data_IF_377574372169
#
_entry.id   IF_377574372169
#
_cell.length_a   1.000
_cell.length_b   1.000
_cell.length_c   1.000
_cell.angle_alpha   90.00
_cell.angle_beta   90.00
_cell.angle_gamma   90.00
#
_symmetry.space_group_name_H-M   'P 1'
#
loop_
_entity.id
_entity.type
_entity.pdbx_description
1 polymer ?
#
# COMPACT_ATOMS: atom_id res chain seq x y z
N UNK A 1 -5.41 -31.57 19.29
CA UNK A 1 -6.21 -31.15 18.33
C UNK A 1 -6.11 -29.51 18.73
N UNK A 2 -6.29 -29.09 19.85
CA UNK A 2 -6.58 -27.35 20.14
C UNK A 2 -5.44 -26.73 19.81
N UNK A 3 -3.90 -26.67 19.89
CA UNK A 3 -3.09 -26.29 18.48
C UNK A 3 -3.43 -26.16 17.67
N UNK A 4 -4.03 -27.13 16.65
CA UNK A 4 -4.03 -26.98 15.44
C UNK A 4 -5.18 -26.00 14.79
N UNK A 5 -5.93 -25.89 16.01
CA UNK A 5 -7.36 -24.91 15.80
C UNK A 5 -7.10 -23.69 15.95
N UNK A 6 -5.98 -22.87 16.80
CA UNK A 6 -5.36 -21.82 17.31
C UNK A 6 -4.57 -21.45 16.17
N UNK A 7 -3.87 -22.20 15.48
CA UNK A 7 -3.30 -21.75 14.11
C UNK A 7 -4.08 -21.78 13.30
N UNK A 8 -5.14 -22.15 12.85
CA UNK A 8 -5.95 -21.69 11.66
C UNK A 8 -6.68 -20.44 11.74
N UNK A 9 -6.89 -20.33 13.28
CA UNK A 9 -7.51 -19.37 13.67
C UNK A 9 -6.79 -17.95 13.03
N UNK A 10 -5.36 -17.96 13.44
CA UNK A 10 -4.74 -16.82 13.25
C UNK A 10 -4.83 -17.15 11.96
N UNK A 11 -4.25 -17.61 10.91
CA UNK A 11 -3.97 -17.55 9.51
C UNK A 11 -5.23 -16.85 8.62
N UNK A 12 -6.16 -17.17 9.24
CA UNK A 12 -7.90 -16.56 8.84
C UNK A 12 -7.80 -15.04 8.76
N UNK A 13 -6.96 -14.41 9.89
CA UNK A 13 -7.09 -12.99 10.34
C UNK A 13 -6.39 -12.24 9.80
N UNK A 14 -4.33 -13.11 9.34
CA UNK A 14 -3.42 -12.74 8.72
C UNK A 14 -3.42 -12.16 7.72
N UNK A 15 -4.49 -13.11 7.06
CA UNK A 15 -4.29 -13.32 5.19
C UNK A 15 -5.13 -11.78 4.60
N UNK A 16 -6.46 -11.27 5.14
CA UNK A 16 -6.59 -10.08 4.68
C UNK A 16 -5.74 -8.53 5.07
N UNK A 17 -5.07 -8.69 5.86
CA UNK A 17 -4.28 -7.84 6.50
C UNK A 17 -2.95 -7.52 5.56
N UNK A 18 -2.27 -9.20 5.36
CA UNK A 18 -1.21 -9.08 4.30
C UNK A 18 -1.50 -8.46 2.97
N UNK A 19 -2.73 -9.03 2.62
CA UNK A 19 -3.27 -8.93 1.29
C UNK A 19 -3.80 -7.46 0.65
N UNK A 20 -4.21 -6.49 2.03
CA UNK A 20 -4.53 -4.98 2.40
C UNK A 20 -3.17 -4.55 2.03
N UNK A 21 -2.09 -4.92 2.81
CA UNK A 21 -0.74 -4.29 3.17
C UNK A 21 0.08 -4.02 1.89
N UNK A 22 -0.15 -5.28 1.06
CA UNK A 22 0.92 -5.71 -0.47
C UNK A 22 -0.21 -4.47 -1.54
N UNK A 23 -1.38 -4.59 -1.41
CA UNK A 23 -2.22 -3.91 -2.09
C UNK A 23 -1.53 -2.30 -1.61
N UNK A 24 -1.82 -1.82 -0.87
CA UNK A 24 -1.56 -0.19 -0.37
C UNK A 24 0.00 0.42 -0.36
N UNK A 25 1.00 -0.73 -0.32
CA UNK A 25 2.33 -0.50 -0.83
C UNK A 25 2.47 -0.60 -2.05
N UNK A 26 1.85 -1.16 -2.90
CA UNK A 26 2.29 -1.26 -4.41
C UNK A 26 1.66 0.34 -4.51
N UNK A 27 0.89 0.79 -4.26
CA UNK A 27 0.19 2.49 -4.41
C UNK A 27 1.08 3.28 -3.91
N UNK A 28 1.76 3.11 -2.71
CA UNK A 28 2.64 4.17 -2.11
C UNK A 28 3.81 3.93 -2.86
N UNK A 29 4.78 2.58 -3.43
CA UNK A 29 5.83 2.76 -4.24
C UNK A 29 5.65 3.49 -5.76
N UNK A 30 4.10 2.79 -6.73
CA UNK A 30 3.94 3.52 -7.70
C UNK A 30 3.22 5.32 -7.40
N UNK A 31 2.80 5.32 -6.77
CA UNK A 31 2.73 6.81 -6.22
C UNK A 31 3.64 7.76 -5.97
N UNK A 32 4.43 7.41 -4.96
CA UNK A 32 5.99 8.36 -4.71
C UNK A 32 7.06 8.43 -6.14
N UNK A 33 6.89 6.94 -7.01
CA UNK A 33 7.72 7.61 -7.92
C UNK A 33 7.52 8.12 -9.07
N UNK A 34 5.73 7.99 -9.66
CA UNK A 34 5.36 8.82 -10.59
C UNK A 34 5.12 10.38 -10.19
N UNK A 35 4.70 10.55 -8.61
CA UNK A 35 5.12 12.04 -7.75
C UNK A 35 6.61 12.50 -8.26
N UNK A 36 7.12 11.79 -7.74
CA UNK A 36 8.72 12.12 -7.78
C UNK A 36 8.81 12.50 -8.94
N UNK A 37 8.92 11.67 -10.29
CA UNK A 37 9.22 11.59 -11.61
C UNK A 37 8.59 13.27 -12.16
N UNK A 38 7.42 13.56 -11.61
CA UNK A 38 6.65 14.85 -12.08
C UNK A 38 7.04 16.09 -11.23
N UNK A 39 8.27 16.07 -10.21
CA UNK A 39 8.73 17.15 -9.39
C UNK A 39 7.65 17.43 -8.31
N UNK A 40 6.49 16.91 -8.19
CA UNK A 40 5.50 17.14 -7.33
C UNK A 40 5.51 17.05 -5.53
N UNK A 41 6.65 16.61 -5.57
CA UNK A 41 7.13 16.22 -4.02
C UNK A 41 8.23 17.58 -3.43
N UNK A 42 8.24 18.25 -4.75
CA UNK A 42 9.26 19.37 -4.09
C UNK A 42 10.52 19.32 -4.65
N UNK A 43 11.53 20.05 -4.26
CA UNK A 43 12.67 19.70 -4.59
C UNK A 43 13.26 18.48 -4.26
N UNK A 44 13.62 18.20 -5.31
CA UNK A 44 14.33 16.42 -5.50
C UNK A 44 15.29 16.50 -4.51
N UNK A 45 14.99 16.47 -3.23
CA UNK A 45 15.93 15.83 -2.03
C UNK A 45 17.38 15.33 -2.35
N UNK A 46 18.23 15.89 -2.56
CA UNK A 46 19.55 15.71 -2.86
C UNK A 46 19.84 14.70 -1.85
N UNK A 47 20.21 13.49 -1.73
CA UNK A 47 20.33 13.16 -0.28
C UNK A 47 21.81 13.61 0.17
N UNK A 48 21.89 13.83 1.40
CA UNK A 48 23.16 14.58 2.24
C UNK A 48 24.15 13.48 2.54
N UNK A 49 23.44 12.14 2.52
CA UNK A 49 24.04 10.98 3.05
C UNK A 49 23.47 9.95 2.23
N UNK A 50 24.57 9.06 1.91
CA UNK A 50 24.35 7.64 1.86
C UNK A 50 23.09 7.04 2.78
N UNK A 51 23.45 7.34 4.06
CA UNK A 51 21.48 6.69 4.90
C UNK A 51 20.42 6.97 4.43
N UNK A 52 20.66 8.53 3.99
CA UNK A 52 19.02 8.67 3.67
C UNK A 52 18.82 8.59 2.33
N UNK A 53 19.86 8.47 1.12
CA UNK A 53 19.21 7.61 0.04
C UNK A 53 18.98 6.09 0.41
N UNK A 54 19.59 5.47 0.73
CA UNK A 54 18.91 4.12 1.32
C UNK A 54 17.70 4.15 2.14
N UNK A 55 17.30 4.95 3.42
CA UNK A 55 15.93 5.00 3.95
C UNK A 55 15.44 5.36 3.38
N UNK A 56 15.29 6.21 2.07
CA UNK A 56 14.25 6.71 1.32
C UNK A 56 13.74 5.55 0.28
N UNK A 57 14.68 4.69 -0.27
CA UNK A 57 14.59 3.86 -1.38
C UNK A 57 14.36 2.33 -0.32
N UNK A 58 14.99 2.37 0.87
CA UNK A 58 14.11 1.14 1.46
C UNK A 58 12.33 1.15 1.96
N UNK A 59 11.97 2.33 2.29
CA UNK A 59 10.60 2.68 2.57
C UNK A 59 9.64 2.25 1.63
N UNK A 60 9.77 2.95 0.28
CA UNK A 60 9.19 3.44 -0.94
C UNK A 60 9.58 2.22 -1.94
N UNK A 61 10.26 1.44 -1.58
CA UNK A 61 10.59 0.37 -1.94
C UNK A 61 10.76 -1.09 -1.97
N UNK A 62 11.77 -0.87 -0.65
CA UNK A 62 12.25 -1.99 -0.13
C UNK A 62 11.00 -2.98 0.54
N UNK A 63 10.19 -2.06 1.40
CA UNK A 63 9.00 -2.60 1.86
C UNK A 63 7.77 -3.46 1.28
N UNK A 64 7.56 -2.50 -0.14
CA UNK A 64 6.85 -3.53 -1.22
C UNK A 64 7.28 -4.81 -1.81
N UNK A 65 8.81 -4.87 -1.78
CA UNK A 65 9.04 -6.10 -2.18
C UNK A 65 9.95 -7.13 -1.20
N UNK A 66 9.83 -6.86 0.15
CA UNK A 66 9.56 -7.44 1.41
C UNK A 66 7.96 -8.28 1.53
N UNK A 67 6.92 -7.35 0.84
CA UNK A 67 5.64 -7.90 1.42
C UNK A 67 5.32 -9.38 0.57
N UNK A 68 5.86 -8.34 -1.17
CA UNK A 68 5.59 -9.32 -1.98
C UNK A 68 6.04 -10.82 -2.09
N UNK A 69 7.50 -10.87 -1.26
CA UNK A 69 8.07 -12.32 -0.68
C UNK A 69 7.40 -12.54 0.05
N UNK A 70 7.16 -12.26 0.65
CA UNK A 70 6.07 -12.83 1.97
C UNK A 70 4.94 -13.31 1.70
N UNK A 71 3.85 -12.44 0.63
CA UNK A 71 2.79 -12.92 -0.33
C UNK A 71 2.76 -14.03 -1.06
N UNK A 72 3.97 -14.19 -1.32
CA UNK A 72 4.42 -15.45 -2.43
C UNK A 72 4.79 -16.54 -1.96
N UNK A 73 5.64 -16.33 -0.94
CA UNK A 73 6.39 -17.59 -0.88
C UNK A 73 5.71 -17.92 0.43
N UNK A 74 5.15 -17.50 1.19
CA UNK A 74 4.96 -17.80 2.92
C UNK A 74 3.44 -17.60 3.40
N UNK A 75 2.60 -16.55 2.46
CA UNK A 75 1.69 -16.55 3.00
C UNK A 75 0.47 -16.96 2.37
N UNK A 76 0.11 -16.78 1.16
CA UNK A 76 -1.30 -16.70 -0.26
C UNK A 76 -2.03 -16.40 0.52
N UNK A 77 -1.52 -14.58 0.36
CA UNK A 77 -2.98 -13.55 1.09
C UNK A 77 -4.36 -13.89 0.79
N UNK A 78 -4.34 -14.39 -0.67
CA UNK A 78 -5.29 -14.21 -1.53
C UNK A 78 -6.95 -15.54 -1.48
N UNK A 79 -6.36 -16.46 -0.76
CA UNK A 79 -7.65 -17.60 -0.67
C UNK A 79 -9.08 -16.93 -0.21
N UNK A 80 -8.89 -16.11 0.54
CA UNK A 80 -10.60 -15.47 0.59
C UNK A 80 -9.97 -14.23 -0.07
N UNK A 81 -10.26 -13.57 -1.62
CA UNK A 81 -9.83 -12.24 -2.16
C UNK A 81 -11.44 -11.53 -1.68
N UNK A 82 -12.36 -12.09 -1.46
CA UNK A 82 -13.62 -11.12 -1.27
C UNK A 82 -13.67 -10.75 0.13
N UNK A 83 -12.54 -11.01 1.33
CA UNK A 83 -12.45 -10.64 2.08
C UNK A 83 -11.62 -9.45 2.27
N UNK A 84 -10.76 -9.71 1.84
CA UNK A 84 -9.35 -9.08 1.77
C UNK A 84 -9.12 -8.17 0.92
N UNK A 85 -10.32 -8.08 0.09
CA UNK A 85 -10.83 -6.90 -0.98
C UNK A 85 -11.27 -5.98 -0.21
N UNK A 86 -12.17 -6.40 0.57
CA UNK A 86 -13.06 -6.26 1.41
C UNK A 86 -12.74 -4.85 2.68
N UNK A 87 -11.43 -5.47 3.39
CA UNK A 87 -10.32 -4.75 4.00
C UNK A 87 -9.54 -3.80 3.31
N UNK A 88 -9.04 -3.98 2.35
CA UNK A 88 -8.64 -3.22 1.67
C UNK A 88 -9.66 -2.09 0.78
N UNK A 89 -10.59 -1.93 0.48
CA UNK A 89 -11.87 -1.19 0.49
C UNK A 89 -12.24 -0.12 1.15
N UNK A 90 -11.87 -0.86 2.81
CA UNK A 90 -12.27 -0.39 4.17
C UNK A 90 -11.36 0.33 4.46
N UNK A 91 -9.92 -0.16 4.42
CA UNK A 91 -9.24 0.57 4.73
C UNK A 91 -8.76 1.67 3.81
N UNK A 92 -8.95 2.14 2.37
CA UNK A 92 -8.76 2.96 1.88
C UNK A 92 -9.87 4.41 1.85
N UNK A 93 -11.27 3.97 1.78
CA UNK A 93 -11.88 4.94 2.31
C UNK A 93 -12.13 5.25 3.82
N UNK A 94 -11.61 4.50 4.42
CA UNK A 94 -11.55 5.47 5.78
C UNK A 94 -9.94 6.22 5.78
N UNK A 95 -9.13 6.16 5.10
CA UNK A 95 -8.40 6.92 5.39
C UNK A 95 -8.70 8.43 4.23
N UNK A 96 -9.75 7.88 3.44
CA UNK A 96 -9.83 9.32 2.30
C UNK A 96 -11.27 10.09 3.45
N UNK A 97 -11.87 9.23 3.78
CA UNK A 97 -12.49 9.84 4.95
C UNK A 97 -11.99 10.74 6.37
N UNK A 98 -10.60 10.17 6.79
CA UNK A 98 -9.90 10.66 7.96
C UNK A 98 -9.16 12.01 7.59
N UNK A 99 -8.50 11.68 6.18
CA UNK A 99 -7.66 12.87 5.73
C UNK A 99 -8.68 13.79 5.02
N UNK A 100 -9.64 13.52 4.57
CA UNK A 100 -10.72 15.14 4.28
C UNK A 100 -11.31 15.72 5.37
N UNK A 101 -11.94 14.67 6.59
CA UNK A 101 -12.72 14.96 7.88
C UNK A 101 -11.90 15.38 8.82
N UNK A 102 -10.58 15.01 8.65
CA UNK A 102 -10.18 15.45 9.87
C UNK A 102 -8.32 16.16 10.20
N UNK A 103 -7.20 15.08 8.70
CA UNK A 103 -6.24 15.84 8.25
C UNK A 103 -7.02 17.57 8.44
N UNK A 104 -7.22 17.51 7.25
CA UNK A 104 -7.67 18.77 6.47
C UNK A 104 -8.38 19.91 7.23
N UNK A 105 -8.63 19.97 8.59
CA UNK A 105 -9.17 20.52 9.26
C UNK A 105 -8.07 21.26 10.17
N UNK A 106 -6.82 20.83 10.38
CA UNK A 106 -5.58 20.92 11.53
C UNK A 106 -4.80 22.04 11.15
N UNK A 107 -5.29 23.05 11.10
CA UNK A 107 -4.65 24.32 10.86
C UNK A 107 -3.24 24.83 11.50
N UNK A 108 -3.68 24.51 12.77
CA UNK A 108 -3.03 24.78 13.94
C UNK A 108 -1.51 23.99 14.17
N UNK A 109 -0.85 23.03 13.27
CA UNK A 109 0.15 22.22 14.19
C UNK A 109 1.07 22.58 13.29
N UNK A 110 2.34 22.18 14.28
CA UNK A 110 3.69 22.54 13.99
C UNK A 110 4.23 21.64 12.48
N UNK A 111 3.86 22.38 11.34
CA UNK A 111 4.36 22.11 10.03
C UNK A 111 5.29 23.12 9.45
N UNK A 112 5.81 23.69 10.54
CA UNK A 112 7.53 24.95 10.22
C UNK A 112 6.88 26.20 9.30
N UNK A 113 6.87 25.96 8.16
CA UNK A 113 6.64 27.07 7.15
C UNK A 113 5.83 26.64 6.13
N UNK A 114 5.66 25.05 6.24
CA UNK A 114 4.42 24.88 5.44
C UNK A 114 3.48 25.11 6.13
N UNK A 115 2.19 24.83 4.85
CA UNK A 115 0.38 25.15 5.47
C UNK A 115 0.30 23.78 5.81
N UNK A 116 -0.25 23.45 7.31
CA UNK A 116 -0.96 22.50 7.34
C UNK A 116 -2.06 21.87 7.18
N UNK A 117 -2.34 21.02 6.80
CA UNK A 117 -3.56 20.48 6.24
C UNK A 117 -2.95 18.22 5.86
N UNK A 118 -2.83 18.09 4.49
CA UNK A 118 -2.37 17.07 3.96
C UNK A 118 -1.14 17.24 4.05
N UNK A 119 -0.70 16.02 4.15
CA UNK A 119 0.79 15.05 4.72
C UNK A 119 1.52 15.49 3.27
N UNK A 120 1.02 15.35 2.19
CA UNK A 120 1.33 16.04 0.72
C UNK A 120 0.97 17.36 0.83
N UNK A 121 2.29 18.12 0.57
CA UNK A 121 2.06 19.47 -0.17
C UNK A 121 1.22 19.58 -1.36
N UNK A 122 1.31 19.35 -2.27
CA UNK A 122 0.63 19.13 -3.62
C UNK A 122 -1.19 19.12 -3.43
N UNK A 123 -1.30 18.16 -2.58
CA UNK A 123 -2.76 17.99 -2.07
C UNK A 123 -3.71 19.30 -1.48
N UNK A 124 -2.66 20.52 -0.51
CA UNK A 124 -2.94 21.65 -0.40
C UNK A 124 -2.91 22.69 -1.45
N UNK A 125 -2.34 22.67 -2.61
CA UNK A 125 -2.69 22.88 -3.46
C UNK A 125 -4.07 22.91 -4.66
N UNK A 126 -4.60 21.61 -4.27
CA UNK A 126 -5.86 21.11 -5.23
C UNK A 126 -6.92 21.84 -4.35
N UNK A 127 -7.72 21.98 -5.40
CA UNK A 127 -9.40 22.35 -4.83
C UNK A 127 -10.34 21.10 -4.43
N UNK A 128 -10.78 20.77 -4.07
CA UNK A 128 -11.94 19.60 -3.18
C UNK A 128 -11.70 18.67 -4.66
N UNK A 129 -12.78 19.55 -5.76
CA UNK A 129 -12.38 18.49 -6.89
C UNK A 129 -11.75 17.85 -7.38
N UNK A 130 -10.32 18.85 -7.51
CA UNK A 130 -9.05 18.44 -7.73
C UNK A 130 -8.58 17.12 -7.02
N UNK A 131 -8.73 17.09 -5.52
CA UNK A 131 -8.77 16.24 -4.92
C UNK A 131 -9.58 14.73 -4.76
N UNK A 132 -10.50 15.16 -5.24
CA UNK A 132 -11.49 14.02 -5.46
C UNK A 132 -11.21 13.24 -7.01
N UNK A 133 -10.87 13.85 -8.09
CA UNK A 133 -10.16 13.30 -8.95
C UNK A 133 -8.64 12.43 -8.84
N UNK A 134 -7.77 12.87 -8.05
CA UNK A 134 -6.87 12.59 -7.80
C UNK A 134 -7.32 10.96 -7.14
N UNK A 135 -7.88 11.11 -5.66
CA UNK A 135 -8.63 9.50 -5.18
C UNK A 135 -8.91 9.08 -6.33
N UNK A 136 -9.92 9.77 -7.03
CA UNK A 136 -10.42 8.31 -8.31
C UNK A 136 -9.11 7.81 -8.44
N UNK A 137 -8.38 8.86 -9.55
CA UNK A 137 -6.75 8.15 -9.71
C UNK A 137 -6.53 6.74 -9.21
N UNK A 138 -6.10 7.11 -7.99
CA UNK A 138 -5.14 6.32 -6.84
C UNK A 138 -6.07 4.93 -6.27
N UNK A 139 -7.65 5.25 -6.75
CA UNK A 139 -8.41 4.25 -6.38
C UNK A 139 -8.12 3.10 -7.71
N UNK A 140 -8.37 3.79 -8.76
CA UNK A 140 -8.24 2.90 -10.36
C UNK A 140 -7.01 2.23 -9.83
N UNK A 141 -5.39 2.77 -9.69
CA UNK A 141 -4.29 2.40 -9.59
C UNK A 141 -4.44 1.06 -8.62
N UNK A 142 -4.90 1.83 -7.49
CA UNK A 142 -4.56 0.65 -6.14
C UNK A 142 -5.52 -0.96 -6.61
N UNK A 143 -6.53 -0.50 -7.79
CA UNK A 143 -7.73 -1.93 -7.82
C UNK A 143 -6.86 -2.55 -9.27
N UNK A 144 -6.17 -2.21 -9.93
CA UNK A 144 -5.27 -2.33 -10.67
C UNK A 144 -4.03 -3.38 -10.00
N UNK A 145 -3.13 -3.01 -9.25
CA UNK A 145 -2.11 -3.36 -8.17
C UNK A 145 -2.47 -4.58 -7.24
N UNK A 146 -4.09 -4.57 -6.48
CA UNK A 146 -4.48 -5.42 -5.94
C UNK A 146 -4.92 -6.80 -7.17
N UNK A 147 -5.60 -6.18 -8.15
CA UNK A 147 -6.11 -7.39 -9.42
C UNK A 147 -4.20 -8.22 -9.81
N UNK A 148 -3.35 -7.10 -10.29
CA UNK A 148 -2.10 -8.05 -10.89
C UNK A 148 -1.34 -8.72 -10.04
N UNK A 149 -1.77 -8.32 -8.19
CA UNK A 149 -0.89 -8.67 -7.22
C UNK A 149 -1.60 -10.29 -7.14
N UNK A 150 -2.99 -10.20 -7.20
CA UNK A 150 -3.71 -11.16 -7.30
C UNK A 150 -3.71 -12.57 -7.74
N UNK A 151 -3.29 -11.88 -9.45
CA UNK A 151 -2.92 -12.58 -10.23
C UNK A 151 -1.73 -13.72 -10.18
N UNK A 152 -0.84 -13.08 -9.73
CA UNK A 152 0.53 -13.57 -9.75
C UNK A 152 0.92 -14.65 -8.69
N UNK A 153 0.16 -14.18 -7.41
CA UNK A 153 0.48 -15.16 -6.33
C UNK A 153 -0.52 -16.00 -6.15
N UNK A 154 -1.65 -16.30 -7.03
CA UNK A 154 -2.41 -17.66 -7.62
C UNK A 154 -1.76 -18.30 -8.85
N UNK A 155 -0.91 -17.44 -9.59
CA UNK A 155 -0.14 -18.36 -11.01
C UNK A 155 0.83 -18.62 -9.81
N UNK A 156 1.75 -18.26 -9.23
CA UNK A 156 2.76 -18.97 -8.25
C UNK A 156 2.05 -20.07 -7.18
N UNK A 157 0.94 -20.18 -6.84
CA UNK A 157 0.25 -21.15 -6.18
C UNK A 157 0.33 -22.14 -6.74
N UNK A 158 -0.16 -21.90 -8.36
CA UNK A 158 -0.81 -22.81 -9.18
C UNK A 158 0.63 -24.34 -9.55
N UNK A 159 1.78 -23.13 -9.70
CA UNK A 159 3.10 -24.22 -9.92
C UNK A 159 3.60 -25.00 -8.94
N UNK A 160 3.59 -24.52 -7.79
CA UNK A 160 3.98 -24.82 -6.74
C UNK A 160 3.24 -26.44 -6.24
N UNK A 161 1.74 -26.22 -6.87
CA UNK A 161 0.97 -27.50 -6.74
C UNK A 161 1.17 -28.22 -7.61
N UNK A 162 2.10 -28.00 -9.13
CA UNK A 162 1.77 -28.85 -10.26
C UNK A 162 3.30 -29.81 -10.05
N UNK A 163 4.12 -29.34 -9.27
CA UNK A 163 5.61 -30.17 -9.03
C UNK A 163 4.68 -31.76 -8.53
N UNK A 164 5.05 -32.67 -9.30
CA UNK A 164 5.32 -34.15 -8.94
C UNK A 164 6.04 -34.40 -7.33
N UNK A 165 5.46 -34.43 -6.48
CA UNK A 165 6.32 -34.99 -5.12
C UNK A 165 7.01 -36.16 -5.34
N UNK A 166 8.60 -35.93 -6.05
CA UNK A 166 9.71 -37.22 -6.31
C UNK A 166 10.17 -36.82 -7.18
N UNK A 167 11.15 -35.51 -7.10
CA UNK A 167 12.23 -35.29 -7.54
C UNK A 167 13.29 -35.14 -6.60
#
# INVERSE_FOLDING_TARGET
GAIKHEFDGRRRLDEPIIATAMGVNIIVMLLYWVLRAMGALGEVVAYDSFADMFQNYYVHLGTSIILFAEAVFYSKPFEDWKRSYGVYVTIFFGYIFWMEGVVSRQDDFPCGEVSCGFPYEFLNDLTSSGRAVFYAGVWILGNIGFAASYRLVMYQARRVDSKPAGE
#
